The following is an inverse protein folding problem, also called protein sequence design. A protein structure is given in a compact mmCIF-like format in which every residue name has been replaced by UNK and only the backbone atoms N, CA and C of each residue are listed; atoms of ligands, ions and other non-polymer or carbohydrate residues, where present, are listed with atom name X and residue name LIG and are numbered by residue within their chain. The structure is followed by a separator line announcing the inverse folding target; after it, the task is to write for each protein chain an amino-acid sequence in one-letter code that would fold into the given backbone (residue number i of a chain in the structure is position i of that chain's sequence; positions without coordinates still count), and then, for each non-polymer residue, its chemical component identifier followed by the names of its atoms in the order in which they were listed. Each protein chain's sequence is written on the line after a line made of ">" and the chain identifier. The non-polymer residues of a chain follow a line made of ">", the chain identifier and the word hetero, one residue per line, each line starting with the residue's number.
data_IF_793757335185
#
_entry.id   IF_793757335185
#
_cell.length_a   1.000
_cell.length_b   1.000
_cell.length_c   1.000
_cell.angle_alpha   90.00
_cell.angle_beta   90.00
_cell.angle_gamma   90.00
#
_symmetry.space_group_name_H-M   'P 1'
#
loop_
_entity.id
_entity.type
_entity.pdbx_description
1 polymer ?
#
# COMPACT_ATOMS: atom_id res chain seq x y z
N UNK A 1 -13.72 37.54 23.00
CA UNK A 1 -12.42 36.90 23.41
C UNK A 1 -11.39 36.67 21.83
N UNK A 2 -10.03 37.49 22.15
CA UNK A 2 -9.30 37.64 20.62
C UNK A 2 -8.69 36.16 20.77
N UNK A 3 -8.62 35.46 19.99
CA UNK A 3 -8.12 34.12 19.10
C UNK A 3 -6.88 34.44 19.33
N UNK A 4 -6.56 35.13 18.55
CA UNK A 4 -4.66 35.47 17.89
C UNK A 4 -3.70 34.97 19.04
N UNK A 5 -3.79 34.94 20.04
CA UNK A 5 -2.57 34.17 20.73
C UNK A 5 -3.09 32.44 20.70
N UNK A 6 -4.07 32.00 20.71
CA UNK A 6 -3.92 30.39 20.10
C UNK A 6 -3.82 29.88 19.00
N UNK A 7 -4.00 30.71 17.80
CA UNK A 7 -3.73 30.21 16.69
C UNK A 7 -2.33 29.82 16.89
N UNK A 8 -1.39 30.46 17.07
CA UNK A 8 -0.07 30.19 16.72
C UNK A 8 0.64 28.83 17.93
N UNK A 9 0.36 28.29 18.97
CA UNK A 9 -0.01 26.96 19.50
C UNK A 9 -0.30 26.00 18.70
N UNK A 10 -1.88 26.29 18.83
CA UNK A 10 -2.46 25.50 17.40
C UNK A 10 -2.15 24.75 16.68
N UNK A 11 -1.60 25.83 15.91
CA UNK A 11 -0.62 25.64 14.45
C UNK A 11 0.47 24.70 14.84
N UNK A 12 1.22 25.13 15.28
CA UNK A 12 2.28 24.57 15.52
C UNK A 12 2.15 22.62 16.29
N UNK A 13 1.33 22.39 17.02
CA UNK A 13 1.15 21.56 17.36
C UNK A 13 0.19 20.40 16.39
N UNK A 14 -0.47 21.14 15.21
CA UNK A 14 -1.00 20.95 13.97
C UNK A 14 0.55 19.84 13.12
N UNK A 15 1.35 21.30 13.31
CA UNK A 15 2.61 20.98 12.20
C UNK A 15 3.39 19.76 12.81
N UNK A 16 3.94 19.66 14.05
CA UNK A 16 4.50 19.14 14.77
C UNK A 16 3.23 17.34 14.78
N UNK A 17 2.41 17.56 14.88
CA UNK A 17 1.53 16.19 14.89
C UNK A 17 1.54 15.32 12.96
N UNK A 18 1.44 16.69 11.98
CA UNK A 18 1.76 15.84 10.83
C UNK A 18 3.09 15.42 11.00
N UNK A 19 4.37 16.30 11.50
CA UNK A 19 5.95 15.96 11.38
C UNK A 19 6.39 14.44 11.84
N UNK A 20 5.24 14.18 13.20
CA UNK A 20 4.99 12.72 13.67
C UNK A 20 4.87 11.68 12.96
N UNK A 21 3.58 12.08 12.26
CA UNK A 21 2.60 11.48 11.36
C UNK A 21 3.59 10.77 10.24
N UNK A 22 4.30 11.27 10.17
CA UNK A 22 5.01 11.05 8.76
C UNK A 22 6.23 10.44 8.98
N UNK A 23 6.77 10.17 10.35
CA UNK A 23 7.67 9.57 10.70
C UNK A 23 7.84 8.34 10.97
N UNK A 24 8.71 7.42 11.37
CA UNK A 24 8.61 6.10 11.26
C UNK A 24 7.84 5.74 12.68
N UNK A 25 8.05 5.87 13.66
CA UNK A 25 7.35 6.20 15.08
C UNK A 25 5.81 5.89 14.75
N UNK A 26 5.77 7.26 14.11
CA UNK A 26 4.34 7.57 13.69
C UNK A 26 3.58 6.91 13.19
N UNK A 27 4.54 6.48 11.82
CA UNK A 27 3.68 4.96 10.96
C UNK A 27 3.42 3.71 11.53
N UNK A 28 4.70 3.45 12.44
CA UNK A 28 3.88 2.36 13.07
C UNK A 28 3.07 2.49 13.74
N UNK A 29 2.71 3.26 14.81
CA UNK A 29 1.65 3.86 15.58
C UNK A 29 0.12 3.52 14.63
N UNK A 30 0.25 4.04 13.65
CA UNK A 30 -0.53 4.45 12.59
C UNK A 30 -1.19 2.40 12.18
N UNK A 31 -0.43 1.98 11.63
CA UNK A 31 -0.15 0.37 11.71
C UNK A 31 -1.00 -0.47 12.53
N UNK A 32 -0.12 0.16 13.64
CA UNK A 32 -0.77 -0.85 15.16
C UNK A 32 -2.36 0.01 15.42
N UNK A 33 -2.93 1.09 14.87
CA UNK A 33 -4.35 1.31 14.91
C UNK A 33 -5.12 0.44 13.62
N UNK A 34 -4.29 0.42 12.77
CA UNK A 34 -5.53 -0.22 11.97
C UNK A 34 -5.15 -1.77 12.03
N UNK A 35 -4.19 -2.35 12.37
CA UNK A 35 -3.82 -3.87 12.86
C UNK A 35 -4.83 -4.02 14.03
N UNK A 36 -5.33 -3.46 14.87
CA UNK A 36 -5.83 -4.14 16.12
C UNK A 36 -7.12 -4.71 16.18
N UNK A 37 -7.82 -4.20 15.39
CA UNK A 37 -8.88 -5.03 15.22
C UNK A 37 -9.39 -6.22 14.76
N UNK A 38 -9.97 -7.64 15.31
CA UNK A 38 -9.79 -9.00 14.70
C UNK A 38 -10.82 -8.53 13.21
N UNK A 39 -10.37 -9.32 12.24
CA UNK A 39 -10.76 -9.00 10.86
C UNK A 39 -11.98 -9.75 11.31
N UNK A 40 -12.56 -10.03 9.84
CA UNK A 40 -14.27 -10.45 10.22
C UNK A 40 -15.38 -9.78 11.06
N UNK A 41 -15.10 -9.21 12.46
CA UNK A 41 -15.98 -8.78 13.58
C UNK A 41 -16.99 -7.81 12.32
N UNK A 42 -16.59 -6.35 12.04
CA UNK A 42 -17.27 -5.10 11.60
C UNK A 42 -16.55 -5.25 10.04
N UNK A 43 -17.73 -5.13 9.32
CA UNK A 43 -17.22 -5.11 8.08
C UNK A 43 -16.62 -3.19 7.59
N UNK A 44 -17.72 -2.73 8.07
CA UNK A 44 -17.61 -1.07 8.11
C UNK A 44 -15.65 -0.75 8.34
N UNK A 45 -15.52 -1.22 9.77
CA UNK A 45 -13.90 -1.59 10.41
C UNK A 45 -13.03 -1.77 9.63
N UNK A 46 -13.19 -3.32 8.59
CA UNK A 46 -12.11 -3.86 8.46
C UNK A 46 -11.92 -3.43 6.56
N UNK A 47 -13.12 -2.38 6.38
CA UNK A 47 -12.66 -1.62 4.99
C UNK A 47 -12.43 -0.47 5.42
N UNK A 48 -12.68 0.48 6.32
CA UNK A 48 -11.78 1.57 7.15
C UNK A 48 -10.18 1.22 6.93
N UNK A 49 -9.69 0.05 7.69
CA UNK A 49 -8.55 -0.48 8.87
C UNK A 49 -7.76 -0.88 7.29
N UNK A 50 -8.53 -1.82 6.27
CA UNK A 50 -7.36 -1.97 4.91
C UNK A 50 -7.04 -0.66 4.22
N UNK A 51 -8.45 0.24 3.94
CA UNK A 51 -8.09 1.61 3.25
C UNK A 51 -7.04 2.30 3.85
N UNK A 52 -7.12 2.42 5.22
CA UNK A 52 -5.76 3.07 5.99
C UNK A 52 -4.37 2.24 5.73
N UNK A 53 -3.98 0.80 5.71
CA UNK A 53 -3.03 0.49 5.16
C UNK A 53 -2.70 0.82 4.14
N UNK A 54 -3.59 0.94 3.27
CA UNK A 54 -3.03 1.26 1.62
C UNK A 54 -3.07 2.57 1.41
N UNK A 55 -3.16 3.27 2.21
CA UNK A 55 -3.14 4.89 1.88
C UNK A 55 -1.77 4.50 2.60
N UNK A 56 -1.32 4.48 3.72
CA UNK A 56 -0.25 3.98 4.22
C UNK A 56 0.87 3.77 3.15
N UNK A 57 0.81 2.34 2.79
CA UNK A 57 1.85 1.88 1.84
C UNK A 57 1.80 2.65 0.35
N UNK A 58 1.14 3.02 0.01
CA UNK A 58 0.59 4.68 -1.03
C UNK A 58 1.87 6.00 -0.80
N UNK A 59 1.57 6.26 0.65
CA UNK A 59 2.57 7.75 1.29
C UNK A 59 3.86 6.68 1.06
N UNK A 60 4.06 5.62 1.68
CA UNK A 60 5.56 5.07 1.65
C UNK A 60 5.77 4.98 0.29
N UNK A 61 5.33 4.39 -0.33
CA UNK A 61 6.00 4.07 -1.96
C UNK A 61 5.94 5.50 -2.39
N UNK A 62 5.34 6.44 -2.31
CA UNK A 62 6.10 8.24 -2.54
C UNK A 62 7.14 8.70 -1.85
N UNK A 63 7.09 7.86 -0.94
CA UNK A 63 8.64 8.53 -0.25
C UNK A 63 9.88 8.02 -0.88
N UNK A 64 9.66 6.42 -1.26
CA UNK A 64 10.79 5.52 -2.02
C UNK A 64 11.09 4.84 -0.85
N UNK A 65 10.46 4.51 0.53
CA UNK A 65 10.36 3.59 1.46
C UNK A 65 10.34 2.31 1.10
N UNK A 66 10.64 2.13 -0.08
CA UNK A 66 9.64 0.65 -0.37
C UNK A 66 9.64 -0.60 0.38
N UNK A 67 10.54 -0.89 0.90
CA UNK A 67 10.61 -2.46 2.18
C UNK A 67 9.46 -2.13 2.83
N UNK A 68 9.13 -0.71 3.58
CA UNK A 68 8.19 -0.43 4.44
C UNK A 68 6.67 -0.16 3.85
N UNK A 69 6.64 0.55 2.85
CA UNK A 69 5.68 0.35 1.99
C UNK A 69 5.18 -1.77 1.42
N UNK A 70 6.14 -2.20 0.67
CA UNK A 70 6.16 -3.48 0.78
C UNK A 70 5.32 -4.19 1.99
N UNK A 71 5.94 -4.51 2.96
CA UNK A 71 5.70 -5.29 4.02
C UNK A 71 4.01 -4.73 4.65
N UNK A 72 3.80 -3.40 4.70
CA UNK A 72 2.44 -2.83 5.02
C UNK A 72 1.25 -3.19 4.15
N UNK A 73 1.61 -3.15 2.75
CA UNK A 73 0.84 -3.27 1.40
C UNK A 73 0.35 -4.67 1.50
N UNK A 74 1.72 -5.79 1.96
CA UNK A 74 2.23 -7.40 2.47
C UNK A 74 0.67 -7.23 3.25
N UNK A 75 0.79 -6.76 4.57
CA UNK A 75 0.19 -7.03 5.85
C UNK A 75 -1.94 -6.33 5.65
N UNK A 76 -1.55 -6.01 4.78
CA UNK A 76 -3.04 -5.77 4.21
C UNK A 76 -3.53 -6.96 3.34
N UNK A 77 -3.39 -7.33 2.37
CA UNK A 77 -3.16 -8.51 1.88
C UNK A 77 -3.37 -9.55 2.43
N UNK A 78 -2.55 -9.98 3.02
CA UNK A 78 -2.40 -11.20 4.03
C UNK A 78 -4.01 -11.32 4.56
N UNK A 79 -4.25 -10.07 5.77
CA UNK A 79 -5.35 -9.44 6.46
C UNK A 79 -6.52 -9.57 5.88
N UNK A 80 -6.79 -9.20 5.12
CA UNK A 80 -8.04 -8.97 4.40
C UNK A 80 -8.43 -9.81 3.03
N UNK A 81 -7.29 -10.37 2.43
CA UNK A 81 -7.56 -11.57 1.47
C UNK A 81 -8.26 -10.86 0.39
N UNK A 82 -8.68 -11.88 -0.45
CA UNK A 82 -9.08 -11.37 -1.93
C UNK A 82 -10.70 -10.64 -1.83
N UNK A 83 -10.87 -10.99 -0.67
CA UNK A 83 -12.13 -10.13 -0.54
C UNK A 83 -11.52 -8.63 0.16
N UNK A 84 -11.01 -8.23 0.13
CA UNK A 84 -10.34 -6.58 0.11
C UNK A 84 -10.40 -5.72 -0.87
N UNK A 85 -11.48 -4.83 -0.66
CA UNK A 85 -11.27 -3.60 -1.79
C UNK A 85 -10.26 -2.84 -2.41
N UNK A 86 -9.40 -3.51 -1.63
CA UNK A 86 -7.91 -2.58 -2.02
C UNK A 86 -6.87 -3.92 -2.34
N UNK A 87 -7.27 -4.92 -2.58
CA UNK A 87 -6.44 -6.36 -2.64
C UNK A 87 -5.84 -6.28 -4.04
N UNK A 88 -6.40 -6.25 -4.78
CA UNK A 88 -5.29 -6.32 -6.39
C UNK A 88 -4.43 -5.53 -6.60
N UNK A 89 -5.03 -4.26 -5.73
CA UNK A 89 -4.18 -2.56 -6.13
C UNK A 89 -3.16 -2.44 -5.53
N UNK A 90 -3.17 -3.11 -4.26
CA UNK A 90 -2.07 -3.11 -3.28
C UNK A 90 -1.32 -4.49 -3.78
N UNK A 91 -1.68 -5.77 -4.40
CA UNK A 91 -0.60 -6.64 -5.29
C UNK A 91 -0.06 -5.71 -6.11
N UNK A 92 -0.59 -4.80 -6.98
CA UNK A 92 0.05 -4.10 -8.39
C UNK A 92 0.82 -3.39 -7.51
N UNK A 93 1.09 -2.35 -6.49
CA UNK A 93 1.59 -1.40 -5.91
C UNK A 93 2.88 -1.94 -5.63
N UNK A 94 2.55 -3.18 -4.90
CA UNK A 94 3.62 -4.49 -4.71
C UNK A 94 4.66 -4.68 -5.55
N UNK A 95 4.42 -4.89 -6.81
CA UNK A 95 5.18 -5.01 -7.65
C UNK A 95 6.32 -3.55 -8.36
N UNK A 96 5.71 -2.56 -8.00
CA UNK A 96 6.92 -1.89 -8.18
C UNK A 96 7.79 -1.46 -6.76
N UNK A 97 7.33 -2.01 -5.60
CA UNK A 97 8.24 -1.96 -4.63
C UNK A 97 9.13 -3.73 -5.12
N UNK A 98 9.06 -4.09 -5.43
CA UNK A 98 9.65 -5.36 -5.77
C UNK A 98 11.27 -5.22 -6.48
N UNK A 99 10.35 -4.43 -7.79
CA UNK A 99 11.27 -3.34 -8.76
C UNK A 99 12.13 -3.17 -8.26
N UNK A 100 12.12 -2.32 -7.48
CA UNK A 100 13.19 -1.12 -6.53
C UNK A 100 13.91 -1.53 -5.31
N UNK A 101 13.37 -2.87 -5.11
CA UNK A 101 14.41 -4.02 -4.26
C UNK A 101 15.26 -5.32 -4.82
N UNK A 102 15.17 -4.63 -6.14
CA UNK A 102 15.75 -6.09 -6.94
C UNK A 102 15.14 -7.72 -7.12
N UNK A 103 13.87 -7.50 -6.05
CA UNK A 103 13.42 -8.56 -6.12
C UNK A 103 12.64 -9.46 -7.03
N UNK A 104 13.22 -9.37 -8.27
CA UNK A 104 12.93 -9.76 -9.70
C UNK A 104 11.80 -10.57 -10.14
N UNK A 105 12.40 -11.78 -9.68
CA UNK A 105 11.69 -13.12 -9.95
C UNK A 105 9.94 -13.24 -8.85
N UNK A 106 9.89 -11.91 -7.97
CA UNK A 106 8.81 -11.74 -7.06
C UNK A 106 8.45 -10.69 -7.39
N UNK A 107 8.50 -10.11 -8.58
CA UNK A 107 7.69 -9.08 -9.04
C UNK A 107 7.33 -9.59 -10.47
N UNK A 108 8.03 -10.78 -10.63
CA UNK A 108 7.24 -11.55 -12.41
C UNK A 108 6.41 -12.25 -11.55
N UNK A 109 6.48 -12.91 -10.68
CA UNK A 109 5.16 -13.85 -9.88
C UNK A 109 4.00 -13.25 -9.66
N UNK A 110 4.41 -12.01 -9.02
CA UNK A 110 3.09 -11.06 -8.64
C UNK A 110 2.12 -10.63 -9.70
N UNK A 111 3.12 -9.87 -11.08
CA UNK A 111 2.33 -9.90 -11.91
C UNK A 111 1.66 -11.06 -12.51
N UNK A 112 2.68 -12.35 -12.93
CA UNK A 112 1.52 -13.07 -13.45
C UNK A 112 0.03 -13.44 -12.89
N UNK A 113 0.34 -13.26 -10.90
CA UNK A 113 -0.92 -13.64 -10.43
C UNK A 113 -1.88 -12.48 -10.81
N UNK A 114 -1.65 -11.38 -11.01
CA UNK A 114 -2.35 -10.37 -11.62
C UNK A 114 -2.71 -10.80 -13.04
N UNK A 115 -2.48 -11.20 -13.73
CA UNK A 115 -2.93 -11.47 -14.88
C UNK A 115 -3.32 -12.48 -15.16
N UNK A 116 -3.26 -13.45 -14.19
CA UNK A 116 -4.14 -15.11 -14.53
C UNK A 116 -5.31 -15.03 -13.62
N UNK A 117 -5.54 -14.11 -12.45
CA UNK A 117 -6.92 -13.44 -12.15
C UNK A 117 -7.59 -11.98 -13.10
N UNK A 118 -6.85 -11.48 -14.00
CA UNK A 118 -7.68 -10.60 -14.77
C UNK A 118 -8.04 -9.18 -13.94
N UNK A 119 -6.87 -8.91 -13.25
CA UNK A 119 -7.22 -8.17 -11.91
C UNK A 119 -7.54 -6.89 -12.50
N UNK A 120 -7.23 -6.41 -13.62
CA UNK A 120 -7.89 -4.79 -14.38
C UNK A 120 -9.13 -5.05 -14.39
N UNK A 121 -9.93 -6.28 -15.00
CA UNK A 121 -11.41 -6.33 -14.77
C UNK A 121 -12.00 -5.86 -13.70
N UNK A 122 -11.06 -6.51 -12.61
CA UNK A 122 -11.75 -6.54 -11.10
C UNK A 122 -11.58 -4.94 -10.08
N UNK A 123 -10.57 -4.58 -10.57
CA UNK A 123 -9.96 -3.41 -10.12
C UNK A 123 -9.78 -2.59 -11.35
N UNK A 124 -10.51 -1.41 -11.72
CA UNK A 124 -10.28 -0.25 -12.38
C UNK A 124 -8.36 0.16 -12.39
N UNK A 125 -7.70 0.76 -10.99
CA UNK A 125 -7.03 1.20 -10.80
C UNK A 125 -5.44 0.07 -11.13
N UNK A 126 -6.04 -0.72 -11.15
CA UNK A 126 -4.96 -2.07 -12.45
C UNK A 126 -4.93 -2.14 -13.41
N UNK A 127 -3.84 -2.09 -14.40
CA UNK A 127 -3.55 -1.82 -15.61
C UNK A 127 -4.63 -3.20 -16.15
N UNK A 128 -4.52 -2.69 -17.60
CA UNK A 128 -5.34 -4.15 -18.31
C UNK A 128 -4.07 -5.49 -18.53
N UNK A 129 -4.76 -6.61 -18.72
CA UNK A 129 -3.68 -7.70 -18.91
C UNK A 129 -2.40 -7.75 -19.90
N UNK A 130 -3.21 -6.99 -21.27
CA UNK A 130 -2.06 -6.85 -22.05
C UNK A 130 -0.81 -6.27 -22.10
N UNK A 131 -1.08 -4.82 -20.73
CA UNK A 131 -0.51 -4.10 -20.27
C UNK A 131 0.87 -4.84 -19.11
N UNK A 132 0.30 -5.69 -18.44
CA UNK A 132 0.56 -6.85 -17.46
C UNK A 132 1.77 -7.47 -17.79
N UNK A 133 0.59 -8.10 -19.19
CA UNK A 133 1.81 -8.97 -19.99
C UNK A 133 3.05 -8.55 -20.86
N UNK A 134 2.44 -6.94 -21.15
CA UNK A 134 4.22 -6.59 -21.77
C UNK A 134 5.33 -6.19 -20.32
N UNK A 135 4.62 -5.95 -19.74
CA UNK A 135 5.43 -5.60 -18.94
C UNK A 135 6.04 -6.83 -17.83
N UNK A 136 5.54 -8.10 -17.61
CA UNK A 136 6.31 -9.14 -17.08
C UNK A 136 6.99 -10.15 -18.16
N UNK A 137 6.62 -9.75 -19.52
CA UNK A 137 7.64 -10.43 -20.49
C UNK A 137 9.17 -9.60 -20.48
N UNK A 138 8.86 -8.15 -20.54
CA UNK A 138 10.15 -7.39 -20.38
C UNK A 138 11.02 -7.94 -19.29
N UNK A 139 10.21 -7.70 -18.10
CA UNK A 139 11.07 -8.36 -17.07
C UNK A 139 11.44 -9.51 -16.94
N UNK A 140 10.89 -10.62 -17.30
CA UNK A 140 11.90 -11.85 -17.81
C UNK A 140 12.41 -11.92 -18.86
N UNK A 141 12.77 -11.43 -20.17
CA UNK A 141 13.34 -10.94 -20.44
C UNK A 141 14.84 -10.39 -20.19
N UNK A 142 14.77 -9.10 -19.76
CA UNK A 142 15.61 -8.18 -19.40
C UNK A 142 16.47 -8.81 -18.33
N UNK A 143 15.97 -9.70 -17.35
CA UNK A 143 16.83 -10.49 -16.01
C UNK A 143 16.92 -11.74 -15.89
N UNK A 144 16.36 -12.40 -17.21
CA UNK A 144 16.36 -14.13 -17.16
C UNK A 144 15.58 -14.59 -16.61
N UNK A 145 14.20 -14.58 -15.94
CA UNK A 145 13.59 -14.92 -15.16
C UNK A 145 12.89 -16.90 -15.73
N UNK A 146 12.78 -17.48 -14.62
CA UNK A 146 12.03 -18.56 -14.76
C UNK A 146 10.40 -18.32 -14.77
#
# INVERSE_FOLDING_TARGET
>A
MDLSGLKWPLIIVVIVGIGFIASSPGINWMVGRYTQAVPGQDPEKDRRDEAGLTRIGGYLLYQWRYESALNIMQTAVERYGASGANYWYNKYRMVKCLEKLDRMQEAYNTLQELIVASAGNIDQRVPDNDNLTLRAQKLKEVHDLQ
#
